data_IF_208232744437
#
_entry.id   IF_208232744437
#
_cell.length_a   1.000
_cell.length_b   1.000
_cell.length_c   1.000
_cell.angle_alpha   90.00
_cell.angle_beta   90.00
_cell.angle_gamma   90.00
#
_symmetry.space_group_name_H-M   'P 1'
#
loop_
_entity.id
_entity.type
_entity.pdbx_description
1 polymer ?
#
# COMPACT_ATOMS: atom_id res chain seq x y z
N UNK A 1 -15.61 10.16 17.13
CA UNK A 1 -15.39 9.89 16.10
C UNK A 1 -14.00 9.94 16.21
N UNK A 2 -13.52 8.77 16.15
CA UNK A 2 -12.08 8.81 15.48
C UNK A 2 -11.59 8.61 14.10
N UNK A 3 -11.90 9.19 12.93
CA UNK A 3 -12.07 8.62 11.93
C UNK A 3 -10.54 8.09 11.90
N UNK A 4 -10.70 6.54 11.21
CA UNK A 4 -9.82 5.72 10.88
C UNK A 4 -8.36 6.50 10.50
N UNK A 5 -7.29 6.26 11.70
CA UNK A 5 -6.34 7.32 12.10
C UNK A 5 -5.29 6.54 11.83
N UNK A 6 -4.69 4.75 11.48
CA UNK A 6 -3.82 4.04 11.30
C UNK A 6 -2.54 4.61 10.13
N UNK A 7 -3.55 5.21 8.85
CA UNK A 7 -2.48 5.17 7.83
C UNK A 7 -2.08 7.19 8.29
N UNK A 8 -2.74 7.53 8.65
CA UNK A 8 -2.19 8.89 9.17
C UNK A 8 -1.23 9.30 10.36
N UNK A 9 -1.23 8.33 11.25
CA UNK A 9 -0.86 7.65 12.15
C UNK A 9 1.00 7.80 12.04
N UNK A 10 0.82 6.42 10.67
CA UNK A 10 2.12 6.07 10.23
C UNK A 10 2.49 7.19 9.64
N UNK A 11 2.08 7.86 8.45
CA UNK A 11 2.62 8.52 7.68
C UNK A 11 3.23 9.67 8.74
N UNK A 12 2.56 10.04 9.62
CA UNK A 12 3.23 11.57 10.89
C UNK A 12 4.33 10.84 11.84
N UNK A 13 4.42 9.34 11.70
CA UNK A 13 6.22 8.86 11.87
C UNK A 13 7.27 8.99 11.26
N UNK A 14 7.15 9.12 9.88
CA UNK A 14 7.66 9.03 8.53
C UNK A 14 8.27 10.74 8.91
N UNK A 15 9.84 10.38 9.28
CA UNK A 15 10.63 12.25 9.66
C UNK A 15 10.65 12.82 8.33
N UNK A 16 10.62 13.99 8.63
CA UNK A 16 10.39 15.80 7.92
C UNK A 16 11.12 16.34 7.98
N UNK A 17 12.72 15.77 8.78
CA UNK A 17 14.06 16.88 8.95
C UNK A 17 14.50 17.06 7.34
N UNK A 18 15.09 17.64 7.13
CA UNK A 18 15.79 18.06 5.95
C UNK A 18 17.24 17.20 5.86
N UNK A 19 17.94 17.73 6.37
CA UNK A 19 19.27 17.34 6.88
C UNK A 19 19.32 15.37 7.45
N UNK A 20 18.41 14.87 8.08
CA UNK A 20 18.46 13.99 8.61
C UNK A 20 17.72 12.89 6.65
N UNK A 21 18.94 11.56 6.78
CA UNK A 21 19.10 10.95 5.50
C UNK A 21 17.70 9.92 5.52
N UNK A 22 17.25 10.05 6.62
CA UNK A 22 15.94 8.84 6.77
C UNK A 22 14.65 9.32 6.45
N UNK A 23 14.61 10.52 6.81
CA UNK A 23 13.30 11.60 6.41
C UNK A 23 12.97 11.27 4.85
N UNK A 24 11.39 11.17 4.62
CA UNK A 24 11.02 11.42 3.86
C UNK A 24 11.02 12.49 2.64
N UNK A 25 11.72 12.05 1.18
CA UNK A 25 12.32 12.61 0.33
C UNK A 25 10.92 12.75 -0.90
N UNK A 26 9.99 11.31 -0.72
CA UNK A 26 9.36 11.25 -2.17
C UNK A 26 8.17 10.05 -1.06
N UNK A 27 6.79 10.68 -1.60
CA UNK A 27 5.93 9.72 -0.87
C UNK A 27 5.13 8.63 -2.40
N UNK A 28 5.79 7.62 -2.52
CA UNK A 28 5.95 6.94 -4.26
C UNK A 28 4.64 6.27 -4.09
N UNK A 29 4.29 5.32 -3.25
CA UNK A 29 2.58 5.37 -2.88
C UNK A 29 1.43 5.49 -2.13
N UNK A 30 0.96 5.72 -1.91
CA UNK A 30 -0.48 5.71 -0.52
C UNK A 30 -1.68 5.42 -1.20
N UNK A 31 -1.65 3.99 -0.59
CA UNK A 31 -3.21 3.32 -0.89
C UNK A 31 -3.90 3.08 0.53
N UNK A 32 -4.78 3.29 0.01
CA UNK A 32 -6.20 3.14 1.30
C UNK A 32 -7.13 2.44 1.12
N UNK A 33 -7.48 1.43 1.90
CA UNK A 33 -8.46 0.56 1.47
C UNK A 33 -9.74 0.94 2.62
N UNK A 34 -10.60 -0.91 2.62
CA UNK A 34 -11.47 -0.71 3.86
C UNK A 34 -10.99 -1.06 4.86
N UNK A 35 -11.97 -0.66 6.12
CA UNK A 35 -11.29 -1.56 7.69
C UNK A 35 -9.49 -0.51 7.59
N UNK A 36 -9.65 0.68 7.62
CA UNK A 36 -7.95 0.88 8.13
C UNK A 36 -6.82 -0.20 6.98
N UNK A 37 -7.30 -0.35 5.97
CA UNK A 37 -5.80 -1.03 5.64
C UNK A 37 -5.50 -0.35 4.42
N UNK A 38 -3.85 -0.28 4.34
CA UNK A 38 -2.91 0.84 3.75
C UNK A 38 -2.00 -0.32 3.50
N UNK A 39 -1.06 0.47 1.75
CA UNK A 39 -0.22 0.47 1.97
C UNK A 39 0.57 1.50 1.55
N UNK A 40 1.43 1.70 2.14
CA UNK A 40 2.67 3.01 1.63
C UNK A 40 4.12 2.85 1.50
N UNK A 41 4.69 3.39 0.21
CA UNK A 41 5.51 3.09 -0.15
C UNK A 41 6.15 4.52 -0.11
N UNK A 42 7.66 4.51 -0.20
CA UNK A 42 8.50 6.03 -0.28
C UNK A 42 9.46 5.96 0.15
N UNK A 43 10.28 7.33 -0.38
CA UNK A 43 11.97 6.76 -0.51
C UNK A 43 12.36 8.54 0.39
N UNK A 44 13.55 8.05 0.75
CA UNK A 44 14.09 8.69 1.95
C UNK A 44 15.24 9.46 1.60
N UNK A 45 15.84 10.57 1.96
CA UNK A 45 16.54 11.52 1.40
C UNK A 45 18.22 10.92 1.03
N UNK A 46 18.53 9.66 1.81
CA UNK A 46 19.45 8.64 1.35
C UNK A 46 18.97 7.82 -0.12
N UNK A 47 17.93 7.89 -0.06
CA UNK A 47 17.79 7.41 -1.68
C UNK A 47 17.23 6.05 -1.74
N UNK A 48 16.89 5.21 -0.19
CA UNK A 48 16.40 4.30 -0.12
C UNK A 48 15.17 3.94 -0.23
N UNK A 49 14.24 2.93 -0.54
CA UNK A 49 13.16 3.07 -0.80
C UNK A 49 12.96 2.13 0.48
N UNK A 50 11.70 2.65 1.10
CA UNK A 50 10.89 1.89 2.51
C UNK A 50 9.41 1.58 2.02
N UNK A 51 8.75 0.87 2.78
CA UNK A 51 7.58 0.24 2.38
C UNK A 51 7.25 -0.36 3.90
N UNK A 52 5.29 0.00 3.97
CA UNK A 52 4.64 -0.49 5.33
C UNK A 52 3.39 -0.63 4.46
N UNK A 53 2.67 -1.46 5.80
CA UNK A 53 1.52 -2.05 5.14
C UNK A 53 0.50 -2.39 6.47
N UNK A 54 -0.82 -2.77 6.48
CA UNK A 54 -1.67 -2.91 7.44
C UNK A 54 -2.72 -3.91 6.73
N UNK A 55 -3.18 -5.35 7.38
CA UNK A 55 -4.48 -5.79 6.89
C UNK A 55 -4.26 -6.20 5.45
N UNK A 56 -3.27 -6.18 4.74
CA UNK A 56 -2.98 -6.30 3.32
C UNK A 56 -3.45 -8.04 3.09
N UNK A 57 -4.13 -8.16 2.24
CA UNK A 57 -5.11 -9.43 1.51
C UNK A 57 -3.46 -10.42 1.45
N UNK A 58 -3.20 -11.72 2.17
CA UNK A 58 -2.11 -12.33 1.69
C UNK A 58 -1.35 -12.56 0.62
N UNK A 59 -2.06 -12.46 -0.41
CA UNK A 59 -1.33 -12.74 -2.05
C UNK A 59 -0.99 -10.98 -2.16
N UNK A 60 -1.26 -10.43 -1.87
CA UNK A 60 -0.85 -8.93 -2.34
C UNK A 60 0.62 -8.67 -1.46
N UNK A 61 0.42 -9.21 -0.20
CA UNK A 61 1.87 -8.91 0.89
C UNK A 61 2.56 -9.86 0.40
N UNK A 62 2.45 -11.09 0.20
CA UNK A 62 3.53 -12.04 -0.82
C UNK A 62 4.04 -11.41 -1.76
N UNK A 63 3.14 -10.58 -3.10
CA UNK A 63 3.66 -10.28 -3.89
C UNK A 63 4.35 -8.54 -3.85
N UNK A 64 3.91 -7.98 -2.73
CA UNK A 64 4.82 -6.76 -2.04
C UNK A 64 6.03 -7.06 -1.56
N UNK A 65 6.35 -8.11 -0.74
CA UNK A 65 7.59 -8.55 0.34
C UNK A 65 7.83 -10.16 -0.65
N UNK A 66 8.38 -10.13 -1.61
CA UNK A 66 8.70 -11.37 -2.35
C UNK A 66 9.53 -12.11 -0.96
N UNK A 67 9.09 -13.46 -1.37
CA UNK A 67 9.85 -14.66 0.00
C UNK A 67 11.05 -14.61 -0.30
N UNK A 68 11.42 -14.73 -1.66
CA UNK A 68 12.79 -14.36 -2.23
C UNK A 68 13.96 -13.54 -1.69
N UNK A 69 13.41 -12.43 -1.15
CA UNK A 69 13.69 -11.49 -0.08
C UNK A 69 13.98 -10.29 -1.99
N UNK A 70 13.60 -10.41 -3.23
CA UNK A 70 13.94 -9.43 -3.93
C UNK A 70 12.84 -8.59 -4.01
N UNK A 71 13.23 -7.22 -4.33
CA UNK A 71 12.74 -6.25 -4.18
C UNK A 71 11.57 -5.70 -5.31
N UNK A 72 10.49 -5.00 -5.18
CA UNK A 72 9.40 -4.57 -6.31
C UNK A 72 10.55 -3.31 -6.70
N UNK A 73 10.07 -3.42 -8.33
CA UNK A 73 10.47 -1.92 -9.00
C UNK A 73 9.31 -0.58 -8.28
N UNK A 74 10.20 -0.29 -7.08
CA UNK A 74 9.14 0.87 -6.40
C UNK A 74 9.06 2.18 -7.56
N UNK A 75 9.97 2.43 -8.43
CA UNK A 75 9.93 3.62 -9.34
C UNK A 75 8.59 3.64 -10.24
N UNK A 76 8.47 2.45 -10.20
CA UNK A 76 6.98 2.39 -11.12
C UNK A 76 5.57 1.51 -10.55
N UNK A 77 5.80 1.51 -9.19
CA UNK A 77 4.87 0.53 -8.52
C UNK A 77 3.39 1.62 -8.13
N UNK A 78 2.91 1.00 -8.32
CA UNK A 78 1.14 1.22 -8.52
C UNK A 78 0.77 0.27 -7.62
N UNK A 79 -0.33 0.76 -6.44
CA UNK A 79 -1.41 -0.56 -5.26
C UNK A 79 -2.36 0.56 -5.64
N UNK A 80 -3.79 0.23 -5.56
CA UNK A 80 -5.19 0.80 -5.48
C UNK A 80 -5.67 -0.50 -4.90
N UNK A 81 -6.40 -0.04 -3.77
CA UNK A 81 -7.58 -0.74 -3.05
C UNK A 81 -9.39 -0.40 -3.84
N UNK A 82 -9.71 -1.44 -4.06
CA UNK A 82 -10.92 -1.37 -4.70
C UNK A 82 -12.66 -1.40 -3.32
N UNK A 83 -13.72 -1.72 -3.82
CA UNK A 83 -14.34 -2.07 -2.89
C UNK A 83 -14.47 -3.62 -1.79
N UNK A 84 -14.56 -3.30 -0.72
CA UNK A 84 -14.11 -5.06 0.11
C UNK A 84 -12.67 -5.43 -0.43
N UNK A 85 -12.52 -6.59 -0.33
CA UNK A 85 -11.20 -7.01 -0.84
C UNK A 85 -10.54 -6.75 -2.51
N UNK A 86 -11.12 -6.16 -2.73
CA UNK A 86 -10.80 -6.11 -4.34
C UNK A 86 -9.60 -4.88 -4.57
N UNK A 87 -8.68 -5.36 -4.79
CA UNK A 87 -7.24 -4.68 -4.92
C UNK A 87 -6.47 -4.74 -6.47
N UNK A 88 -5.96 -4.20 -7.03
CA UNK A 88 -4.52 -4.30 -8.14
C UNK A 88 -3.19 -3.47 -7.41
N UNK A 89 -2.26 -3.98 -7.71
CA UNK A 89 -1.07 -3.90 -7.62
C UNK A 89 -0.37 -4.08 -8.55
N UNK A 90 0.86 -3.11 -9.38
CA UNK A 90 1.45 -3.57 -10.90
C UNK A 90 2.62 -2.40 -10.69
N UNK A 91 4.01 -3.16 -11.27
CA UNK A 91 5.07 -2.29 -11.09
C UNK A 91 5.57 -3.06 -12.54
N UNK A 92 6.90 -2.59 -13.15
CA UNK A 92 7.63 -2.84 -14.38
C UNK A 92 7.93 -4.65 -14.52
N UNK A 93 7.63 -5.03 -13.84
CA UNK A 93 8.08 -6.79 -14.12
C UNK A 93 6.38 -7.34 -13.48
N UNK A 94 5.28 -6.56 -13.53
CA UNK A 94 3.98 -7.61 -14.13
C UNK A 94 3.01 -6.95 -12.76
N UNK A 95 1.67 -7.78 -12.52
CA UNK A 95 0.80 -6.92 -11.68
C UNK A 95 0.19 -8.58 -11.28
N UNK A 96 -0.38 -8.02 -9.79
CA UNK A 96 -1.85 -8.95 -9.48
C UNK A 96 -2.89 -8.48 -8.96
N UNK A 97 -3.99 -8.95 -9.15
CA UNK A 97 -5.44 -7.80 -9.27
C UNK A 97 -6.07 -9.35 -8.19
N UNK A 98 -7.32 -8.39 -7.57
CA UNK A 98 -8.34 -9.44 -6.80
C UNK A 98 -9.32 -8.13 -7.30
N UNK A 99 -10.50 -9.34 -7.83
CA UNK A 99 -11.66 -8.32 -8.36
C UNK A 99 -12.68 -7.89 -7.44
N UNK A 100 -13.64 -7.46 -7.19
CA UNK A 100 -14.63 -7.29 -6.56
C UNK A 100 -15.68 -8.40 -6.92
N UNK A 101 -16.40 -9.27 -5.73
CA UNK A 101 -17.75 -10.24 -6.11
C UNK A 101 -18.59 -9.73 -6.15
N UNK A 102 -18.75 -9.52 -7.46
CA UNK A 102 -20.37 -8.50 -7.92
C UNK A 102 -21.35 -9.67 -8.01
N UNK A 103 -22.33 -9.40 -6.52
CA UNK A 103 -23.13 -10.24 -6.15
C UNK A 103 -22.94 -10.64 -4.80
N UNK A 104 -23.88 -10.64 -3.68
CA UNK A 104 -25.50 -10.94 -4.16
C UNK A 104 -26.10 -9.78 -3.35
N UNK A 105 -26.82 -9.14 -4.48
CA UNK A 105 -28.40 -8.95 -4.53
C UNK A 105 -29.66 -9.91 -4.37
N UNK A 106 -29.61 -10.13 -2.89
CA UNK A 106 -30.68 -11.22 -3.10
C UNK A 106 -32.22 -10.38 -3.55
N UNK A 107 -32.28 -10.88 -4.57
CA UNK A 107 -33.74 -10.64 -5.06
C UNK A 107 -35.05 -11.26 -3.93
N UNK A 108 -34.85 -10.13 -2.50
CA UNK A 108 -36.27 -10.79 -2.16
C UNK A 108 -37.44 -9.99 -3.16
N UNK A 109 -38.38 -11.23 -3.12
CA UNK A 109 -39.47 -11.23 -4.04
C UNK A 109 -40.98 -11.16 -3.18
#
# INVERSE_FOLDING_TARGET
MSASTRLYARLAQIPQDASDPESLADLVVCAFGAFERYYVCWKNRGGAYRQDGYDLPPTLHAWLWPPDGSARDYASLQVVFGRGDAYFAADRSGKVECKAVEGEEKGEK
#
